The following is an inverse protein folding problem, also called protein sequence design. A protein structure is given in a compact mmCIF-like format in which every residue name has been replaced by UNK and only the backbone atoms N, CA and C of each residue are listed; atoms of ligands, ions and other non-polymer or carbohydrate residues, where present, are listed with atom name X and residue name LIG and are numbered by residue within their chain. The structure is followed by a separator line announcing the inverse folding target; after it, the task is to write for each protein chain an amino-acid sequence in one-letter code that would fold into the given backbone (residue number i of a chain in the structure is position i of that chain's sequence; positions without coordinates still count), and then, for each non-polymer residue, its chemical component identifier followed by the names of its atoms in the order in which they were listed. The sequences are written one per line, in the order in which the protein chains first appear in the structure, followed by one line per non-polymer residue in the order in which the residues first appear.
data_IF_469436005432
#
_entry.id   IF_469436005432
#
_cell.length_a   1.000
_cell.length_b   1.000
_cell.length_c   1.000
_cell.angle_alpha   90.00
_cell.angle_beta   90.00
_cell.angle_gamma   90.00
#
_symmetry.space_group_name_H-M   'P 1'
#
loop_
_entity.id
_entity.type
_entity.pdbx_description
1 polymer ?
#
# COMPACT_ATOMS: atom_id res chain seq x y z
N UNK A 1 13.36 53.90 34.52
CA UNK A 1 12.67 54.49 35.87
C UNK A 1 11.25 55.39 35.70
N UNK A 2 10.47 55.07 36.13
CA UNK A 2 8.76 55.18 35.66
C UNK A 2 8.55 55.59 34.41
N UNK A 3 7.16 55.57 34.17
CA UNK A 3 5.74 54.87 34.94
C UNK A 3 5.01 53.73 33.93
N UNK A 4 4.03 52.91 34.72
CA UNK A 4 2.71 51.87 34.16
C UNK A 4 1.57 52.51 34.10
N UNK A 5 0.90 51.89 33.13
CA UNK A 5 -0.49 51.43 32.88
C UNK A 5 -1.44 52.27 32.21
N UNK A 6 -2.09 52.28 31.08
CA UNK A 6 -3.63 51.38 31.40
C UNK A 6 -4.31 51.38 29.78
N UNK A 7 -5.31 51.10 29.50
CA UNK A 7 -6.54 50.30 30.27
C UNK A 7 -7.17 49.69 29.69
N UNK A 8 -7.83 48.39 30.70
CA UNK A 8 -9.39 47.85 30.27
C UNK A 8 -9.75 47.46 28.70
N UNK A 9 -9.69 45.78 29.01
CA UNK A 9 -10.66 45.08 28.09
C UNK A 9 -11.72 45.10 28.40
N UNK A 10 -12.86 46.25 28.04
CA UNK A 10 -14.43 45.25 28.50
C UNK A 10 -14.69 44.32 28.01
N UNK A 11 -16.18 43.67 29.95
CA UNK A 11 -16.53 42.99 29.35
C UNK A 11 -17.95 43.92 29.42
N UNK A 12 -18.63 42.82 28.03
CA UNK A 12 -19.84 42.94 27.66
C UNK A 12 -20.69 41.92 27.79
N UNK A 13 -21.37 41.40 28.69
CA UNK A 13 -22.62 41.51 29.15
C UNK A 13 -23.50 40.11 28.47
N UNK A 14 -23.86 39.54 29.12
CA UNK A 14 -25.01 38.53 29.22
C UNK A 14 -26.21 38.66 28.95
N UNK A 15 -27.29 38.76 27.88
CA UNK A 15 -28.75 38.98 28.38
C UNK A 15 -29.45 38.06 29.57
N UNK A 16 -29.98 38.48 30.47
CA UNK A 16 -30.59 37.89 31.35
C UNK A 16 -32.10 38.45 31.28
N UNK A 17 -33.63 37.60 31.13
CA UNK A 17 -34.73 37.53 31.19
C UNK A 17 -35.83 38.02 30.25
N UNK A 18 -37.06 37.33 30.38
CA UNK A 18 -38.27 37.51 29.73
C UNK A 18 -39.31 38.19 29.64
N UNK A 19 -39.87 38.44 28.66
CA UNK A 19 -41.33 38.89 28.56
C UNK A 19 -42.30 38.57 27.34
N UNK A 20 -43.52 38.49 27.71
CA UNK A 20 -44.73 37.55 27.33
C UNK A 20 -45.78 38.36 26.05
N UNK A 21 -46.44 37.39 25.46
CA UNK A 21 -47.15 37.43 24.52
C UNK A 21 -48.68 38.53 24.22
N UNK A 22 -49.40 38.27 23.15
CA UNK A 22 -50.42 37.43 23.19
C UNK A 22 -50.47 36.91 22.02
N UNK A 23 -51.26 35.34 21.76
CA UNK A 23 -52.06 34.57 20.97
C UNK A 23 -52.73 34.79 19.80
N UNK A 24 -52.55 33.13 19.00
CA UNK A 24 -53.58 32.43 18.35
C UNK A 24 -53.41 31.48 17.61
N UNK A 25 -53.40 29.85 17.41
CA UNK A 25 -53.91 29.48 18.09
C UNK A 25 -53.14 28.20 17.65
N UNK A 26 -53.15 26.51 18.06
CA UNK A 26 -53.55 25.44 18.39
C UNK A 26 -52.66 24.52 19.49
N UNK A 27 -53.42 24.17 20.74
CA UNK A 27 -53.27 23.02 20.98
C UNK A 27 -52.36 22.20 21.32
N UNK A 28 -52.04 22.24 22.77
CA UNK A 28 -52.14 21.16 23.78
C UNK A 28 -51.09 19.77 23.62
N UNK A 29 -49.90 19.58 23.90
CA UNK A 29 -49.37 18.28 24.15
C UNK A 29 -48.13 18.29 24.84
N UNK A 30 -48.46 17.68 25.91
CA UNK A 30 -47.20 17.73 26.98
C UNK A 30 -45.79 16.76 26.71
N UNK A 31 -44.93 16.78 27.00
CA UNK A 31 -43.39 16.37 27.06
C UNK A 31 -44.05 15.15 28.29
N UNK A 32 -43.41 14.11 27.71
CA UNK A 32 -44.01 12.48 28.73
C UNK A 32 -42.80 12.54 29.24
N UNK A 33 -42.96 12.05 30.51
CA UNK A 33 -42.53 11.52 32.15
C UNK A 33 -41.87 10.35 32.18
N UNK A 34 -40.95 9.47 33.00
CA UNK A 34 -39.77 8.88 32.88
C UNK A 34 -40.45 7.04 32.86
N UNK A 35 -40.51 6.46 32.35
CA UNK A 35 -40.92 4.75 32.18
C UNK A 35 -40.41 4.12 33.42
N UNK A 36 -40.94 3.84 34.61
CA UNK A 36 -41.35 3.05 35.34
C UNK A 36 -41.73 1.81 35.33
N UNK A 37 -41.07 0.36 35.46
CA UNK A 37 -41.90 -0.86 35.06
C UNK A 37 -42.99 -1.26 35.88
N UNK A 38 -43.53 -2.11 35.59
CA UNK A 38 -44.77 -2.26 36.27
C UNK A 38 -44.40 -3.74 37.60
N UNK A 39 -44.99 -3.00 39.07
CA UNK A 39 -45.45 -3.90 39.75
C UNK A 39 -46.07 -5.75 39.65
N UNK A 40 -45.32 -6.57 40.29
CA UNK A 40 -46.58 -7.60 39.62
C UNK A 40 -46.57 -8.02 41.21
N UNK A 41 -48.19 -8.81 41.96
CA UNK A 41 -48.16 -8.68 42.80
C UNK A 41 -49.23 -10.16 42.60
N UNK A 42 -49.19 -11.32 43.18
CA UNK A 42 -50.08 -12.37 43.39
C UNK A 42 -51.13 -12.95 42.91
N UNK A 43 -51.25 -14.38 42.55
CA UNK A 43 -50.23 -14.87 43.14
C UNK A 43 -50.44 -16.87 43.10
N UNK A 44 -49.97 -17.89 43.07
CA UNK A 44 -50.61 -19.18 43.60
C UNK A 44 -49.51 -19.43 44.28
N UNK A 45 -50.03 -20.43 45.27
CA UNK A 45 -49.54 -21.27 46.37
C UNK A 45 -49.36 -22.63 45.97
N UNK A 46 -47.77 -23.47 45.49
CA UNK A 46 -47.84 -25.00 45.48
C UNK A 46 -46.57 -25.59 45.94
N UNK A 47 -46.93 -25.97 47.67
CA UNK A 47 -45.68 -26.73 48.52
C UNK A 47 -45.10 -27.78 47.41
N UNK A 48 -43.88 -28.19 47.16
CA UNK A 48 -43.32 -29.23 47.67
C UNK A 48 -42.18 -29.19 48.03
N UNK A 49 -41.12 -29.77 48.99
CA UNK A 49 -39.93 -29.91 49.41
C UNK A 49 -39.76 -31.23 48.87
N UNK A 50 -38.39 -31.19 48.53
CA UNK A 50 -37.78 -32.50 47.82
C UNK A 50 -36.24 -32.60 48.72
N UNK A 51 -35.40 -33.38 49.00
CA UNK A 51 -34.19 -33.61 49.85
C UNK A 51 -33.35 -32.73 49.56
N UNK A 52 -32.47 -32.19 50.83
CA UNK A 52 -30.96 -31.96 50.59
C UNK A 52 -30.55 -32.79 50.55
N UNK A 53 -30.00 -33.86 49.65
CA UNK A 53 -28.89 -34.89 49.93
C UNK A 53 -27.29 -34.18 50.21
N UNK A 54 -27.27 -34.90 51.42
CA UNK A 54 -26.10 -34.46 52.34
C UNK A 54 -24.84 -34.71 51.50
N UNK A 55 -24.12 -33.59 51.33
CA UNK A 55 -22.29 -33.33 50.86
C UNK A 55 -21.45 -34.54 51.70
N UNK A 56 -21.01 -35.85 51.14
CA UNK A 56 -20.17 -36.48 51.89
C UNK A 56 -18.75 -35.83 51.54
N UNK A 57 -18.49 -35.67 52.20
CA UNK A 57 -16.46 -35.05 52.62
C UNK A 57 -16.15 -35.98 51.74
N UNK A 58 -14.66 -35.42 50.87
CA UNK A 58 -13.65 -36.74 51.07
C UNK A 58 -13.79 -37.62 49.61
N UNK A 59 -14.14 -36.53 48.13
CA UNK A 59 -14.03 -37.07 47.13
C UNK A 59 -13.15 -36.20 45.97
N UNK A 60 -12.09 -36.68 45.57
CA UNK A 60 -11.31 -35.54 44.89
C UNK A 60 -12.08 -34.82 43.46
N UNK A 61 -11.79 -33.53 43.55
CA UNK A 61 -12.65 -33.12 41.93
C UNK A 61 -11.75 -33.70 40.78
N UNK A 62 -12.14 -34.82 40.22
CA UNK A 62 -12.36 -35.29 38.91
C UNK A 62 -12.78 -34.04 37.83
N UNK A 63 -11.24 -33.05 37.27
CA UNK A 63 -11.49 -32.04 36.96
C UNK A 63 -11.84 -32.83 35.65
N UNK A 64 -13.21 -32.86 34.68
CA UNK A 64 -13.62 -33.16 33.47
C UNK A 64 -12.06 -32.53 32.70
N UNK A 65 -11.55 -33.30 32.12
CA UNK A 65 -10.59 -32.51 30.43
C UNK A 65 -11.84 -31.59 29.71
N UNK A 66 -11.40 -30.28 30.55
CA UNK A 66 -12.21 -29.20 29.77
C UNK A 66 -11.55 -29.41 28.18
N UNK A 67 -12.55 -29.71 27.20
CA UNK A 67 -12.63 -29.37 25.80
C UNK A 67 -11.89 -28.10 25.75
N UNK A 68 -11.16 -28.09 25.34
CA UNK A 68 -10.54 -26.79 24.97
C UNK A 68 -11.34 -26.57 23.77
N UNK A 69 -12.95 -25.93 23.80
CA UNK A 69 -13.28 -25.09 22.84
C UNK A 69 -12.42 -23.97 22.11
N UNK A 70 -11.64 -24.50 20.86
CA UNK A 70 -10.96 -24.29 20.10
C UNK A 70 -11.72 -23.06 19.40
N UNK A 71 -11.49 -21.90 19.13
CA UNK A 71 -12.39 -20.80 19.30
C UNK A 71 -12.71 -21.54 17.92
N UNK A 72 -14.20 -21.89 17.45
CA UNK A 72 -14.62 -21.41 16.10
C UNK A 72 -13.89 -20.81 15.30
N UNK A 73 -12.93 -21.44 14.34
CA UNK A 73 -12.25 -20.31 13.28
C UNK A 73 -13.44 -19.63 12.42
N UNK A 74 -13.36 -18.43 13.20
CA UNK A 74 -14.69 -17.69 12.14
C UNK A 74 -14.34 -17.55 10.74
N UNK A 75 -14.71 -18.27 9.90
CA UNK A 75 -14.77 -18.44 8.60
C UNK A 75 -15.49 -17.31 7.68
N UNK A 76 -14.41 -16.12 7.58
CA UNK A 76 -14.33 -15.19 6.80
C UNK A 76 -14.56 -15.28 5.35
N UNK A 77 -15.68 -14.44 5.13
CA UNK A 77 -16.27 -15.21 3.89
C UNK A 77 -15.09 -14.89 2.94
N UNK A 78 -14.47 -15.13 1.87
CA UNK A 78 -13.80 -15.03 0.96
C UNK A 78 -13.89 -13.74 0.14
N UNK A 79 -13.18 -12.67 -0.01
CA UNK A 79 -13.09 -11.86 -0.74
C UNK A 79 -13.59 -12.19 -2.33
N UNK A 80 -14.80 -10.95 -3.03
CA UNK A 80 -14.85 -11.63 -4.54
C UNK A 80 -13.55 -10.90 -5.29
N UNK A 81 -13.18 -11.58 -6.28
CA UNK A 81 -12.50 -11.06 -7.33
C UNK A 81 -13.19 -10.69 -8.55
N UNK A 82 -13.16 -9.10 -8.52
CA UNK A 82 -13.59 -8.89 -9.70
C UNK A 82 -13.10 -8.22 -10.59
N UNK A 83 -13.31 -9.18 -11.70
CA UNK A 83 -12.65 -10.00 -13.10
C UNK A 83 -12.50 -8.42 -13.85
N UNK A 84 -13.24 -7.83 -13.87
CA UNK A 84 -13.15 -6.22 -14.58
C UNK A 84 -11.50 -5.41 -13.73
N UNK A 85 -11.88 -5.55 -12.68
CA UNK A 85 -10.96 -4.95 -12.18
C UNK A 85 -9.08 -5.83 -12.09
N UNK A 86 -9.05 -7.47 -12.64
CA UNK A 86 -8.24 -7.67 -12.62
C UNK A 86 -7.72 -7.30 -14.39
N UNK A 87 -8.57 -7.32 -14.98
CA UNK A 87 -8.38 -6.90 -16.50
C UNK A 87 -7.35 -5.53 -16.23
N UNK A 88 -8.36 -4.44 -16.23
CA UNK A 88 -7.56 -3.01 -15.69
C UNK A 88 -6.17 -3.02 -15.26
N UNK A 89 -6.04 -3.96 -14.30
CA UNK A 89 -4.47 -4.02 -13.45
C UNK A 89 -3.36 -4.50 -14.41
N UNK A 90 -4.02 -5.75 -15.10
CA UNK A 90 -3.07 -6.20 -16.10
C UNK A 90 -2.93 -5.24 -17.91
N UNK A 91 -3.88 -4.51 -18.10
CA UNK A 91 -3.59 -3.79 -19.03
C UNK A 91 -2.78 -2.84 -18.41
N UNK A 92 -2.79 -2.30 -17.16
CA UNK A 92 -1.79 -0.54 -16.96
C UNK A 92 -0.82 -1.67 -16.78
N UNK A 93 -0.37 -2.42 -16.12
CA UNK A 93 1.09 -3.56 -16.02
C UNK A 93 1.47 -3.50 -17.33
N UNK A 94 0.69 -4.17 -18.43
CA UNK A 94 1.08 -3.96 -19.80
C UNK A 94 1.76 -3.06 -20.46
N UNK A 95 0.96 -1.96 -20.16
CA UNK A 95 1.41 -0.08 -20.98
C UNK A 95 2.47 -0.18 -20.27
N UNK A 96 2.39 -0.07 -19.11
CA UNK A 96 3.87 1.05 -18.24
C UNK A 96 4.77 0.15 -18.41
N UNK A 97 5.00 -1.64 -18.86
CA UNK A 97 6.20 -1.93 -19.43
C UNK A 97 6.16 -1.81 -20.64
N UNK A 98 5.88 -1.64 -21.35
CA UNK A 98 5.94 -1.35 -22.94
C UNK A 98 6.15 0.17 -23.34
N UNK A 99 5.24 0.91 -22.08
CA UNK A 99 6.06 2.43 -22.50
C UNK A 99 7.49 2.60 -21.79
N UNK A 100 8.12 1.99 -20.54
CA UNK A 100 9.47 1.89 -20.19
C UNK A 100 10.07 1.37 -20.83
N UNK A 101 9.39 0.35 -21.51
CA UNK A 101 10.74 -0.41 -22.61
C UNK A 101 10.99 0.46 -24.03
N UNK A 102 10.14 0.90 -24.80
CA UNK A 102 9.68 1.70 -25.32
C UNK A 102 10.55 3.24 -25.10
N UNK A 103 10.56 3.66 -24.32
CA UNK A 103 11.33 4.96 -23.39
C UNK A 103 12.81 4.46 -23.67
N UNK A 104 13.36 3.41 -23.09
CA UNK A 104 14.74 2.79 -22.81
C UNK A 104 15.19 3.02 -24.45
N UNK A 105 14.27 2.38 -25.35
CA UNK A 105 14.84 1.89 -26.58
C UNK A 105 14.95 3.44 -27.67
N UNK A 106 14.36 4.10 -27.25
CA UNK A 106 13.98 5.80 -28.25
C UNK A 106 15.10 6.62 -27.50
N UNK A 107 15.71 6.25 -26.42
CA UNK A 107 16.64 7.40 -25.83
C UNK A 107 18.23 6.51 -26.21
N UNK A 108 18.37 7.21 -27.49
CA UNK A 108 19.70 6.72 -28.00
C UNK A 108 20.80 6.92 -27.27
N UNK A 109 22.37 6.65 -27.52
CA UNK A 109 23.59 7.20 -27.00
C UNK A 109 23.74 8.75 -26.86
N UNK A 110 23.31 9.11 -25.93
CA UNK A 110 23.60 11.11 -26.09
C UNK A 110 22.06 11.65 -26.08
N UNK A 111 21.02 11.39 -26.18
CA UNK A 111 19.57 11.92 -25.70
C UNK A 111 19.10 11.13 -24.71
N UNK A 112 19.31 11.03 -23.62
CA UNK A 112 18.36 10.60 -22.32
C UNK A 112 17.56 11.42 -21.86
N UNK A 113 17.76 12.31 -22.23
CA UNK A 113 16.29 13.13 -21.60
C UNK A 113 14.81 12.54 -21.80
N UNK A 114 14.30 12.13 -22.85
CA UNK A 114 13.52 11.36 -23.39
C UNK A 114 13.06 10.45 -21.93
N UNK A 115 13.69 9.68 -21.93
CA UNK A 115 13.75 8.19 -21.06
C UNK A 115 13.72 9.14 -19.47
N UNK A 116 14.54 9.69 -18.98
CA UNK A 116 14.02 10.70 -17.91
C UNK A 116 13.15 10.91 -17.62
N UNK A 117 12.18 11.81 -18.95
CA UNK A 117 11.05 12.30 -18.09
C UNK A 117 9.90 11.25 -18.45
N UNK A 118 9.66 10.30 -19.07
CA UNK A 118 9.16 9.19 -18.77
C UNK A 118 9.04 8.75 -17.65
N UNK A 119 10.61 8.20 -17.33
CA UNK A 119 10.73 7.75 -15.59
C UNK A 119 10.10 8.55 -14.63
N UNK A 120 10.39 9.99 -14.74
CA UNK A 120 10.23 11.02 -14.03
C UNK A 120 8.27 11.34 -13.59
N UNK A 121 7.94 10.82 -14.85
CA UNK A 121 6.31 10.49 -15.17
C UNK A 121 5.73 9.44 -14.28
N UNK A 122 6.47 8.21 -14.46
CA UNK A 122 6.36 7.50 -13.85
C UNK A 122 6.67 7.21 -12.12
N UNK A 123 7.51 8.26 -12.01
CA UNK A 123 7.66 8.64 -10.50
C UNK A 123 6.71 9.19 -9.66
N UNK A 124 6.06 10.30 -10.59
CA UNK A 124 5.35 11.16 -9.89
C UNK A 124 3.69 10.38 -9.66
N UNK A 125 3.47 9.42 -10.87
CA UNK A 125 2.28 8.55 -10.61
C UNK A 125 2.48 7.73 -9.60
N UNK A 126 3.56 6.85 -9.14
CA UNK A 126 4.05 6.17 -8.10
C UNK A 126 3.62 7.02 -6.68
N UNK A 127 4.21 8.46 -6.67
CA UNK A 127 4.06 9.17 -5.77
C UNK A 127 2.94 9.57 -5.05
N UNK A 128 2.11 9.86 -6.38
CA UNK A 128 0.34 9.94 -5.97
C UNK A 128 -0.30 8.89 -5.65
N UNK A 129 -0.19 7.32 -6.17
CA UNK A 129 -0.80 6.42 -5.96
C UNK A 129 -0.31 6.00 -4.38
N UNK A 130 1.18 6.19 -4.35
CA UNK A 130 0.93 5.60 -2.70
C UNK A 130 0.88 6.88 -1.70
N UNK A 131 0.97 7.85 -1.86
CA UNK A 131 0.07 8.83 -1.36
C UNK A 131 -1.01 8.50 -0.76
N UNK A 132 -2.11 8.81 -1.80
CA UNK A 132 -3.25 8.76 -1.95
C UNK A 132 -3.91 7.28 -1.26
N UNK A 133 -3.14 6.08 -1.54
CA UNK A 133 -3.50 4.89 -0.45
C UNK A 133 -3.28 4.80 0.61
N UNK A 134 -1.87 5.22 1.22
CA UNK A 134 -1.41 5.65 2.60
C UNK A 134 -1.47 6.31 3.46
N UNK A 135 -2.04 7.49 3.12
CA UNK A 135 -2.61 9.00 3.26
C UNK A 135 -1.95 8.73 4.88
N UNK A 136 -0.29 9.41 4.34
CA UNK A 136 0.25 9.94 5.44
C UNK A 136 -0.04 11.35 5.90
N UNK A 137 0.06 11.29 7.28
CA UNK A 137 -0.46 12.42 8.11
C UNK A 137 0.16 14.27 7.90
N UNK A 138 1.05 13.67 7.25
CA UNK A 138 1.35 15.47 6.41
C UNK A 138 1.70 15.32 4.78
N UNK A 139 0.61 14.66 4.24
CA UNK A 139 0.48 14.32 2.55
C UNK A 139 1.51 15.32 1.73
N UNK A 140 1.07 16.56 1.96
CA UNK A 140 1.37 17.55 0.90
C UNK A 140 3.04 17.72 1.18
N UNK A 141 3.84 17.49 2.63
CA UNK A 141 4.75 17.61 2.81
C UNK A 141 5.70 16.54 2.15
N UNK A 142 5.39 14.98 2.27
CA UNK A 142 5.91 13.73 1.82
C UNK A 142 5.93 13.54 0.32
N UNK A 143 4.64 14.31 0.22
CA UNK A 143 4.30 13.70 -1.58
C UNK A 143 5.41 14.75 -2.25
N UNK A 144 5.45 16.27 -1.30
CA UNK A 144 6.32 17.53 -2.20
C UNK A 144 7.73 16.83 -2.18
N UNK A 145 8.40 16.38 -0.95
CA UNK A 145 9.29 15.98 -0.86
C UNK A 145 9.68 14.76 -1.92
N UNK A 146 8.77 14.07 -1.69
CA UNK A 146 9.27 12.73 -2.69
C UNK A 146 9.07 13.07 -3.96
N UNK A 147 8.56 14.11 -4.81
CA UNK A 147 8.45 14.71 -6.15
C UNK A 147 9.79 15.56 -6.58
N UNK A 148 10.29 16.13 -5.48
CA UNK A 148 11.66 16.71 -5.33
C UNK A 148 12.68 15.90 -5.05
N UNK A 149 12.58 15.10 -4.92
CA UNK A 149 13.85 13.83 -4.46
C UNK A 149 13.44 12.65 -6.21
N UNK A 150 12.62 13.09 -6.69
CA UNK A 150 12.29 12.02 -7.85
C UNK A 150 13.37 13.08 -9.32
N UNK A 151 12.67 14.12 -9.10
CA UNK A 151 13.33 14.96 -9.71
C UNK A 151 14.52 15.41 -9.81
N UNK A 152 15.38 15.33 -8.48
CA UNK A 152 16.57 15.36 -7.96
C UNK A 152 18.02 14.69 -8.42
N UNK A 153 16.75 12.88 -8.37
CA UNK A 153 17.06 11.50 -8.51
C UNK A 153 17.61 11.49 -9.89
N UNK A 154 16.75 11.77 -10.97
CA UNK A 154 16.76 11.84 -12.21
C UNK A 154 17.82 12.78 -12.79
N UNK A 155 18.24 14.14 -12.23
CA UNK A 155 18.66 14.89 -12.51
C UNK A 155 20.39 14.53 -12.34
N UNK A 156 20.32 13.46 -11.22
CA UNK A 156 21.96 12.81 -10.65
C UNK A 156 21.92 11.97 -11.75
N UNK A 157 21.34 11.19 -11.77
CA UNK A 157 20.83 9.62 -12.34
C UNK A 157 21.47 10.32 -13.99
N UNK A 158 21.08 10.92 -14.57
CA UNK A 158 21.61 11.88 -16.25
C UNK A 158 22.87 12.59 -15.99
N UNK A 159 23.57 13.35 -15.41
CA UNK A 159 24.61 14.34 -15.34
C UNK A 159 25.73 13.59 -14.13
N UNK A 160 25.75 12.82 -13.47
CA UNK A 160 26.89 12.33 -13.03
C UNK A 160 27.65 11.49 -13.72
N UNK A 161 28.82 12.13 -14.06
CA UNK A 161 29.88 11.75 -14.63
C UNK A 161 30.30 10.00 -14.42
N UNK A 162 30.05 9.21 -13.45
CA UNK A 162 30.41 8.05 -13.17
C UNK A 162 28.62 7.63 -12.92
N UNK A 163 28.43 6.32 -13.71
CA UNK A 163 27.49 5.75 -13.88
C UNK A 163 27.33 4.75 -12.29
N UNK A 164 26.64 5.42 -11.24
CA UNK A 164 26.89 4.61 -9.81
C UNK A 164 25.70 4.61 -8.99
N UNK A 165 25.58 4.01 -8.32
CA UNK A 165 24.24 4.41 -7.73
C UNK A 165 24.19 5.12 -5.96
N UNK A 166 25.61 5.49 -6.36
CA UNK A 166 26.06 6.42 -4.72
C UNK A 166 24.99 7.69 -4.71
N UNK A 167 24.62 8.45 -5.99
CA UNK A 167 23.85 9.44 -5.64
C UNK A 167 22.62 9.04 -5.19
N UNK A 168 22.35 8.01 -5.92
CA UNK A 168 20.45 8.09 -5.58
C UNK A 168 20.56 7.43 -3.85
N UNK A 169 21.22 7.07 -3.39
CA UNK A 169 21.26 6.62 -2.07
C UNK A 169 21.24 7.50 -1.38
N UNK A 170 22.64 8.38 -1.33
CA UNK A 170 22.09 10.20 -0.83
C UNK A 170 20.88 10.82 -0.80
N UNK A 171 20.62 10.88 -2.14
CA UNK A 171 18.94 10.96 -2.14
C UNK A 171 17.79 10.36 -1.17
N UNK A 172 17.91 9.34 -1.32
CA UNK A 172 16.79 8.08 -0.76
C UNK A 172 16.98 8.67 0.66
N UNK A 173 18.36 8.71 1.56
CA UNK A 173 18.52 8.99 2.96
C UNK A 173 18.43 10.18 3.06
N UNK A 174 18.85 11.16 2.21
CA UNK A 174 18.47 12.70 2.70
C UNK A 174 16.87 13.22 2.21
N UNK A 175 16.52 12.37 1.42
CA UNK A 175 15.15 12.76 0.80
C UNK A 175 14.06 11.93 2.23
N UNK A 176 14.51 10.77 2.89
CA UNK A 176 13.68 10.41 4.01
C UNK A 176 13.52 10.71 5.13
N UNK A 177 14.88 11.68 5.33
CA UNK A 177 15.26 12.76 6.71
C UNK A 177 14.44 13.58 6.18
N UNK A 178 14.49 14.36 5.48
CA UNK A 178 13.62 15.56 4.96
C UNK A 178 12.53 15.53 5.26
N UNK A 179 11.20 14.41 5.08
CA UNK A 179 10.01 13.87 4.70
C UNK A 179 9.86 13.60 6.25
N UNK A 180 10.69 12.76 7.25
CA UNK A 180 10.48 13.02 8.37
C UNK A 180 10.51 14.29 9.08
N UNK A 181 11.46 14.82 8.73
CA UNK A 181 11.80 16.76 9.51
C UNK A 181 10.66 17.42 9.76
N UNK A 182 10.21 17.25 8.02
CA UNK A 182 8.85 18.28 7.53
C UNK A 182 7.54 17.49 8.34
N UNK A 183 7.41 16.34 8.19
CA UNK A 183 6.10 15.64 9.39
C UNK A 183 6.16 16.13 10.98
N UNK A 184 7.41 15.92 11.32
CA UNK A 184 7.77 16.69 12.90
C UNK A 184 7.75 17.92 13.21
N UNK A 185 7.85 18.92 11.97
CA UNK A 185 7.51 20.37 12.32
C UNK A 185 5.88 21.21 12.47
N UNK A 186 5.24 19.59 11.53
CA UNK A 186 3.93 19.98 11.36
C UNK A 186 2.89 19.64 12.49
N UNK A 187 3.84 19.34 13.63
CA UNK A 187 3.25 18.35 14.92
C UNK A 187 1.90 17.34 14.52
N UNK A 188 2.42 15.94 13.86
CA UNK A 188 1.74 15.09 13.64
C UNK A 188 1.48 14.20 14.66
N UNK A 189 0.23 13.56 15.08
CA UNK A 189 -0.17 12.78 16.48
C UNK A 189 0.68 11.54 16.36
N UNK A 190 1.64 11.37 17.63
CA UNK A 190 2.52 10.99 17.73
C UNK A 190 1.81 9.40 18.05
N UNK A 191 0.76 9.14 18.14
CA UNK A 191 -0.01 7.52 17.74
C UNK A 191 -0.08 6.85 16.86
N UNK A 192 0.81 7.25 15.96
CA UNK A 192 0.73 6.75 14.26
C UNK A 192 2.44 6.48 13.88
N UNK A 193 3.23 6.91 14.36
CA UNK A 193 4.87 7.39 14.21
C UNK A 193 5.36 6.23 13.04
N UNK A 194 5.23 4.97 13.91
CA UNK A 194 5.82 3.50 12.79
C UNK A 194 5.11 3.81 11.43
N UNK A 195 3.61 3.68 11.04
CA UNK A 195 3.09 3.59 9.78
C UNK A 195 3.12 4.38 9.51
N UNK A 196 3.90 5.89 9.86
CA UNK A 196 3.72 6.98 9.01
C UNK A 196 4.99 6.84 8.53
N UNK A 197 6.64 6.35 9.21
CA UNK A 197 7.66 6.04 8.88
C UNK A 197 7.81 5.13 7.84
N UNK A 198 7.37 4.21 7.93
CA UNK A 198 7.24 3.04 6.81
C UNK A 198 6.83 3.33 5.69
N UNK A 199 5.24 4.31 5.69
CA UNK A 199 5.28 5.02 4.48
C UNK A 199 5.90 5.69 3.81
N UNK A 200 6.44 6.37 4.38
CA UNK A 200 6.95 7.67 3.93
C UNK A 200 8.33 6.69 3.09
N UNK A 201 9.29 5.99 3.85
CA UNK A 201 10.45 5.26 3.65
C UNK A 201 10.19 4.47 2.31
N UNK A 202 8.82 3.98 2.36
CA UNK A 202 8.42 3.20 1.11
C UNK A 202 8.24 4.27 -0.53
N UNK A 203 7.01 5.54 -0.09
CA UNK A 203 7.62 6.56 -0.92
C UNK A 203 8.89 6.66 -1.42
N UNK A 204 9.63 7.06 -0.62
CA UNK A 204 11.10 8.13 -0.88
C UNK A 204 11.82 6.97 -1.69
N UNK A 205 12.14 5.61 -1.19
CA UNK A 205 13.18 4.56 -1.90
C UNK A 205 12.21 4.11 -2.92
N UNK A 206 10.84 3.70 -2.84
CA UNK A 206 10.36 3.74 -4.37
C UNK A 206 10.59 4.23 -5.83
N UNK A 207 10.61 5.51 -5.50
CA UNK A 207 10.89 6.81 -6.34
C UNK A 207 12.55 6.77 -6.67
N UNK A 208 13.03 6.40 -5.78
CA UNK A 208 14.63 6.15 -6.18
C UNK A 208 14.76 5.21 -7.26
N UNK A 209 14.11 4.19 -6.69
CA UNK A 209 14.60 2.92 -7.45
C UNK A 209 14.03 2.69 -8.59
N UNK A 210 13.23 3.77 -9.36
CA UNK A 210 13.19 3.84 -10.72
C UNK A 210 14.16 4.66 -10.94
N UNK A 211 14.85 5.25 -10.41
CA UNK A 211 16.21 6.23 -10.93
C UNK A 211 17.23 5.30 -11.23
N UNK A 212 16.97 3.95 -10.78
CA UNK A 212 18.52 3.64 -11.47
C UNK A 212 18.13 2.65 -12.76
N UNK A 213 16.85 3.13 -13.44
CA UNK A 213 16.75 2.62 -14.84
C UNK A 213 17.69 3.59 -15.59
N UNK A 214 17.60 4.66 -15.06
CA UNK A 214 18.43 5.89 -15.40
C UNK A 214 19.79 5.61 -15.85
N UNK A 215 20.12 5.40 -14.73
CA UNK A 215 21.49 4.80 -14.57
C UNK A 215 21.87 3.69 -15.27
N UNK A 216 21.01 2.36 -15.34
CA UNK A 216 21.11 1.36 -15.93
C UNK A 216 21.38 1.57 -17.36
N UNK A 217 20.73 2.63 -17.88
CA UNK A 217 20.73 2.98 -19.45
C UNK A 217 22.00 3.24 -19.72
N UNK A 218 23.27 3.89 -18.80
CA UNK A 218 24.23 4.28 -19.15
C UNK A 218 25.49 3.14 -19.03
N UNK A 219 25.19 2.33 -18.52
CA UNK A 219 25.84 1.12 -18.44
C UNK A 219 26.27 -0.04 -20.09
N UNK A 220 27.08 -0.27 -19.81
CA UNK A 220 26.99 -1.26 -21.17
C UNK A 220 26.07 -2.54 -21.15
N UNK A 221 25.42 -3.24 -21.89
CA UNK A 221 24.27 -3.64 -21.83
C UNK A 221 23.42 -4.07 -21.41
N UNK A 222 23.20 -2.26 -20.75
CA UNK A 222 22.22 -1.55 -19.24
C UNK A 222 20.56 -1.78 -20.19
N UNK A 223 20.52 -1.18 -21.87
CA UNK A 223 19.39 -0.71 -22.15
C UNK A 223 18.88 -2.07 -22.61
N UNK A 224 19.72 -3.00 -23.01
CA UNK A 224 19.59 -4.44 -23.13
C UNK A 224 19.03 -5.20 -22.07
N UNK A 225 19.47 -5.02 -20.53
CA UNK A 225 18.68 -5.45 -19.77
C UNK A 225 17.93 -4.74 -19.10
N UNK A 226 17.45 -3.37 -19.54
CA UNK A 226 16.03 -2.88 -18.97
C UNK A 226 14.91 -3.53 -19.79
N UNK A 227 15.55 -4.10 -21.39
CA UNK A 227 14.34 -4.55 -22.29
C UNK A 227 14.36 -6.12 -21.69
N UNK A 228 15.28 -6.77 -21.33
CA UNK A 228 15.01 -7.92 -21.04
C UNK A 228 13.97 -7.78 -19.57
N UNK A 229 14.14 -7.36 -18.32
CA UNK A 229 14.20 -7.21 -17.19
C UNK A 229 12.19 -6.28 -17.20
N UNK A 230 12.25 -5.75 -17.70
CA UNK A 230 10.68 -4.79 -17.62
C UNK A 230 10.18 -5.60 -18.77
N UNK A 231 10.20 -5.84 -19.62
CA UNK A 231 9.60 -7.19 -20.45
C UNK A 231 9.06 -8.00 -19.52
N UNK A 232 10.18 -8.76 -18.81
CA UNK A 232 9.95 -10.04 -18.17
C UNK A 232 8.63 -9.46 -16.63
N UNK A 233 8.97 -8.44 -16.52
CA UNK A 233 8.29 -8.03 -15.18
C UNK A 233 6.68 -7.93 -15.66
N UNK A 234 6.78 -7.07 -16.86
CA UNK A 234 5.24 -6.59 -17.19
C UNK A 234 4.79 -7.67 -17.71
N UNK A 235 5.57 -8.51 -18.58
CA UNK A 235 4.80 -9.71 -19.15
C UNK A 235 3.82 -10.62 -17.67
N UNK A 236 5.12 -10.44 -16.83
CA UNK A 236 5.13 -11.85 -15.52
C UNK A 236 3.43 -10.74 -14.55
N UNK A 237 3.57 -9.54 -14.26
CA UNK A 237 2.35 -8.96 -14.04
C UNK A 237 1.07 -8.94 -14.78
N UNK A 238 1.71 -8.76 -16.11
CA UNK A 238 -0.23 -8.73 -16.98
C UNK A 238 -0.69 -10.22 -16.55
N UNK A 239 0.06 -11.42 -17.00
CA UNK A 239 -0.04 -13.01 -17.07
C UNK A 239 -0.78 -12.91 -15.65
N UNK A 240 -0.10 -12.91 -14.37
CA UNK A 240 -0.32 -13.21 -13.20
C UNK A 240 -1.93 -13.05 -12.90
N UNK A 241 -2.33 -10.96 -13.33
CA UNK A 241 -3.55 -10.73 -12.80
C UNK A 241 -4.96 -11.82 -14.13
N UNK A 242 -4.25 -11.84 -15.37
CA UNK A 242 -5.11 -12.31 -16.23
C UNK A 242 -5.60 -13.68 -15.45
N UNK A 243 -4.49 -14.27 -15.06
CA UNK A 243 -5.06 -16.08 -14.40
C UNK A 243 -5.52 -15.66 -13.05
N UNK A 244 -5.45 -14.82 -12.45
CA UNK A 244 -6.11 -14.56 -11.20
C UNK A 244 -7.59 -14.13 -11.37
N UNK A 245 -8.26 -13.59 -12.66
CA UNK A 245 -9.10 -13.02 -13.27
C UNK A 245 -10.33 -14.38 -13.55
N UNK A 246 -9.52 -15.77 -14.05
CA UNK A 246 -9.77 -16.51 -14.76
C UNK A 246 -9.72 -17.76 -13.99
N UNK A 247 -9.00 -18.00 -13.21
CA UNK A 247 -8.52 -19.22 -12.24
C UNK A 247 -7.93 -18.45 -10.78
N UNK A 248 -8.63 -18.04 -9.85
CA UNK A 248 -8.55 -17.00 -8.85
C UNK A 248 -8.02 -18.63 -7.42
N UNK A 249 -7.95 -19.92 -8.01
CA UNK A 249 -7.47 -20.74 -7.18
C UNK A 249 -6.22 -21.93 -7.29
N UNK A 250 -5.20 -22.39 -6.39
CA UNK A 250 -5.47 -21.80 -5.16
C UNK A 250 -4.99 -20.28 -4.56
N UNK A 251 -6.32 -20.11 -2.98
CA UNK A 251 -6.01 -18.79 -2.87
C UNK A 251 -4.44 -18.78 -1.92
N UNK A 252 -3.88 -17.94 -2.07
CA UNK A 252 -2.67 -17.56 -0.89
C UNK A 252 -3.37 -17.32 0.38
N UNK A 253 -4.29 -16.55 0.72
CA UNK A 253 -4.86 -16.17 1.78
C UNK A 253 -6.29 -16.15 1.39
N UNK A 254 -7.23 -15.96 2.14
CA UNK A 254 -8.79 -16.32 1.88
C UNK A 254 -9.24 -14.44 1.83
N UNK A 255 -8.51 -13.57 2.06
CA UNK A 255 -8.86 -12.24 2.30
C UNK A 255 -8.15 -11.54 1.19
N UNK A 256 -6.91 -12.32 0.37
CA UNK A 256 -6.44 -11.93 -0.61
C UNK A 256 -6.67 -12.04 -2.10
N UNK A 257 -7.18 -10.93 -2.88
CA UNK A 257 -7.42 -11.70 -4.33
C UNK A 257 -6.22 -12.01 -4.96
N UNK A 258 -5.81 -12.99 -4.76
CA UNK A 258 -4.76 -13.60 -5.35
C UNK A 258 -4.58 -15.32 -5.30
N UNK A 259 -4.70 -15.45 -6.29
CA UNK A 259 -4.23 -16.86 -6.91
C UNK A 259 -2.98 -17.26 -6.76
N UNK A 260 -2.08 -18.26 -5.96
CA UNK A 260 -1.22 -18.88 -6.18
C UNK A 260 -0.70 -19.22 -7.61
N UNK A 261 -1.74 -19.42 -8.55
CA UNK A 261 -1.70 -19.99 -9.60
C UNK A 261 -1.28 -19.05 -10.64
N UNK A 262 -1.86 -17.63 -10.60
CA UNK A 262 -1.29 -16.37 -11.03
C UNK A 262 0.01 -16.05 -10.67
N UNK A 263 0.29 -16.12 -9.50
CA UNK A 263 2.25 -15.90 -9.25
C UNK A 263 3.11 -16.59 -9.99
N UNK A 264 2.70 -18.10 -9.90
CA UNK A 264 3.25 -19.03 -10.67
C UNK A 264 3.55 -19.30 -12.32
N UNK A 265 2.47 -18.81 -12.78
CA UNK A 265 2.10 -18.60 -14.26
C UNK A 265 2.96 -17.51 -14.89
N UNK A 266 2.75 -16.54 -14.20
CA UNK A 266 3.35 -15.16 -14.19
C UNK A 266 4.84 -15.50 -14.46
N UNK A 267 5.71 -15.77 -12.97
CA UNK A 267 6.65 -15.85 -13.19
C UNK A 267 7.35 -16.77 -14.54
N UNK A 268 6.96 -17.95 -14.53
CA UNK A 268 7.08 -19.05 -15.48
C UNK A 268 7.18 -18.27 -17.10
N UNK A 269 5.95 -17.43 -17.08
CA UNK A 269 5.69 -16.71 -18.58
C UNK A 269 6.52 -15.24 -18.14
N UNK A 270 6.98 -14.92 -17.67
CA UNK A 270 8.18 -13.76 -17.97
C UNK A 270 9.43 -14.25 -17.75
N UNK A 271 9.10 -15.38 -17.51
CA UNK A 271 11.17 -16.35 -17.40
C UNK A 271 11.02 -16.59 -18.74
N UNK A 272 10.18 -17.33 -19.67
CA UNK A 272 9.93 -17.96 -20.52
C UNK A 272 10.68 -16.72 -21.99
N UNK A 273 9.59 -15.63 -21.70
CA UNK A 273 9.64 -14.04 -22.47
C UNK A 273 11.22 -13.99 -22.53
N UNK A 274 11.39 -13.70 -21.65
CA UNK A 274 12.95 -12.94 -21.18
C UNK A 274 14.04 -14.32 -22.00
N UNK A 275 14.19 -15.68 -21.97
CA UNK A 275 14.68 -16.50 -22.23
C UNK A 275 14.70 -16.61 -24.04
N UNK A 276 14.00 -16.10 -24.24
CA UNK A 276 13.08 -16.14 -26.07
C UNK A 276 13.91 -14.60 -26.07
N UNK A 277 13.53 -13.11 -25.81
CA UNK A 277 14.13 -12.44 -26.06
C UNK A 277 16.21 -12.39 -26.20
N UNK A 278 16.67 -13.66 -24.59
CA UNK A 278 17.76 -13.68 -24.83
C UNK A 278 18.80 -14.55 -26.07
N UNK A 279 17.43 -14.57 -26.81
CA UNK A 279 18.27 -15.83 -27.71
C UNK A 279 18.14 -14.92 -29.06
N UNK A 280 17.64 -13.92 -28.93
CA UNK A 280 17.43 -12.47 -30.17
C UNK A 280 18.50 -11.22 -30.26
N UNK A 281 19.00 -11.34 -28.96
CA UNK A 281 20.11 -10.50 -28.23
C UNK A 281 21.66 -10.28 -28.49
N UNK A 282 22.09 -9.54 -28.74
CA UNK A 282 23.36 -9.29 -28.76
C UNK A 282 24.65 -9.73 -28.18
N UNK A 283 25.71 -10.44 -27.47
CA UNK A 283 26.43 -10.64 -27.14
C UNK A 283 26.31 -9.43 -25.75
N UNK A 284 26.71 -9.33 -24.19
CA UNK A 284 26.61 -10.74 -23.04
C UNK A 284 25.32 -11.96 -22.93
N UNK A 285 24.07 -11.20 -23.39
CA UNK A 285 22.83 -12.18 -23.37
C UNK A 285 22.61 -13.46 -23.78
N UNK A 286 22.40 -14.74 -23.22
CA UNK A 286 22.56 -15.65 -23.84
C UNK A 286 20.95 -16.37 -23.56
N UNK A 287 20.72 -17.19 -24.01
CA UNK A 287 18.56 -17.70 -23.37
C UNK A 287 18.97 -18.13 -21.76
N UNK A 288 20.03 -18.70 -21.54
CA UNK A 288 20.18 -19.32 -20.21
C UNK A 288 20.45 -17.88 -19.60
N UNK A 289 20.94 -16.90 -19.40
CA UNK A 289 21.73 -15.94 -18.58
C UNK A 289 20.13 -15.12 -18.54
N UNK A 290 19.55 -14.69 -20.06
CA UNK A 290 18.72 -13.74 -20.09
C UNK A 290 17.04 -14.40 -19.29
N UNK A 291 17.25 -15.69 -19.22
CA UNK A 291 15.91 -16.03 -18.15
C UNK A 291 16.21 -16.12 -16.79
N UNK A 292 17.97 -16.62 -16.26
CA UNK A 292 17.91 -15.90 -15.19
C UNK A 292 18.08 -14.60 -14.22
N UNK A 293 18.31 -13.74 -15.19
CA UNK A 293 17.78 -11.88 -15.23
C UNK A 293 17.03 -11.84 -14.87
N UNK A 294 15.75 -12.13 -16.34
CA UNK A 294 14.70 -12.24 -16.18
C UNK A 294 13.41 -12.65 -15.00
N UNK A 295 13.98 -13.91 -14.55
CA UNK A 295 13.30 -14.92 -13.81
C UNK A 295 13.26 -13.62 -12.00
N UNK A 296 14.55 -13.51 -11.85
CA UNK A 296 14.55 -12.51 -10.85
C UNK A 296 13.92 -11.20 -11.19
N UNK A 297 13.71 -10.45 -12.01
CA UNK A 297 13.09 -9.40 -12.19
C UNK A 297 11.21 -9.36 -12.31
N UNK A 298 10.80 -10.65 -12.72
CA UNK A 298 9.63 -11.45 -12.73
C UNK A 298 9.06 -11.60 -11.26
N UNK A 299 9.92 -12.27 -10.43
CA UNK A 299 9.43 -12.92 -9.26
C UNK A 299 9.78 -11.23 -8.69
N UNK A 300 10.42 -10.74 -8.25
CA UNK A 300 10.77 -9.60 -7.41
C UNK A 300 9.33 -8.59 -8.11
N UNK A 301 9.19 -8.21 -8.81
CA UNK A 301 7.65 -7.51 -9.55
C UNK A 301 6.23 -8.22 -8.91
N UNK A 302 6.36 -9.68 -9.07
CA UNK A 302 4.92 -10.47 -8.70
C UNK A 302 4.91 -10.49 -6.83
N UNK A 303 6.19 -10.53 -6.38
CA UNK A 303 6.33 -10.71 -5.23
C UNK A 303 5.71 -9.15 -4.56
N UNK A 304 6.27 -8.03 -4.84
CA UNK A 304 6.15 -6.75 -4.67
C UNK A 304 4.54 -6.60 -4.89
N UNK A 305 3.94 -6.89 -5.88
CA UNK A 305 2.40 -6.66 -6.81
C UNK A 305 2.08 -7.47 -5.18
N UNK A 306 2.16 -8.83 -5.30
CA UNK A 306 1.57 -9.45 -4.22
C UNK A 306 1.56 -9.01 -2.64
N UNK A 307 2.30 -8.29 -2.47
CA UNK A 307 2.55 -7.82 -0.90
C UNK A 307 1.46 -6.32 -0.84
N UNK A 308 1.35 -5.80 -2.04
CA UNK A 308 0.59 -4.44 -2.17
C UNK A 308 -0.66 -5.10 -1.86
N UNK A 309 -1.18 -6.19 -2.14
CA UNK A 309 -2.74 -7.09 -1.91
C UNK A 309 -2.27 -7.74 -0.62
N UNK A 310 -1.90 -8.44 0.06
CA UNK A 310 -1.72 -8.14 1.54
C UNK A 310 -1.51 -6.73 2.38
N UNK A 311 -0.66 -5.75 2.39
CA UNK A 311 -1.08 -4.61 2.91
C UNK A 311 -2.48 -4.36 2.62
N UNK A 312 -3.08 -4.39 1.74
CA UNK A 312 -4.64 -3.62 1.36
C UNK A 312 -5.18 -5.05 2.34
N UNK A 313 -5.50 -5.96 2.16
CA UNK A 313 -6.22 -7.06 2.74
C UNK A 313 -5.84 -6.48 4.19
N UNK A 314 -4.66 -6.21 4.82
CA UNK A 314 -4.42 -6.02 6.57
C UNK A 314 -4.92 -4.77 6.90
N UNK A 315 -5.20 -3.63 6.29
CA UNK A 315 -5.63 -2.61 6.24
C UNK A 315 -7.20 -2.60 6.16
N UNK A 316 -8.12 -3.14 5.30
CA UNK A 316 -9.29 -4.17 5.47
C UNK A 316 -9.73 -4.12 7.02
N UNK A 317 -8.82 -5.32 7.24
CA UNK A 317 -9.09 -6.48 8.57
C UNK A 317 -8.72 -5.31 9.64
N UNK A 318 -8.17 -4.15 9.65
CA UNK A 318 -7.90 -3.20 10.67
C UNK A 318 -8.86 -2.47 10.64
N UNK A 319 -10.00 -2.18 9.94
CA UNK A 319 -11.16 -1.49 9.78
C UNK A 319 -10.65 -0.23 9.43
N UNK A 320 -10.07 -0.43 7.89
CA UNK A 320 -9.54 0.87 7.71
C UNK A 320 -10.27 1.00 6.03
N UNK A 321 -10.42 2.48 6.10
CA UNK A 321 -11.72 2.75 4.80
C UNK A 321 -10.71 2.02 3.40
N UNK A 322 -11.91 1.70 2.19
CA UNK A 322 -10.80 1.25 1.27
C UNK A 322 -9.90 2.53 0.64
N UNK A 323 -8.86 2.22 0.03
CA UNK A 323 -8.33 2.74 -0.86
C UNK A 323 -9.15 3.61 -2.27
N UNK A 324 -8.73 4.95 -2.60
CA UNK A 324 -9.88 5.37 -3.57
C UNK A 324 -8.98 4.21 -4.74
N UNK A 325 -10.43 3.65 -5.70
CA UNK A 325 -10.46 2.64 -6.61
C UNK A 325 -9.01 3.57 -7.89
N UNK A 326 -8.93 3.80 -8.38
CA UNK A 326 -7.42 4.51 -8.86
C UNK A 326 -6.66 4.27 -8.35
N UNK A 327 -6.13 4.66 -7.13
CA UNK A 327 -4.75 4.44 -6.71
C UNK A 327 -4.45 2.73 -6.48
N UNK A 328 -5.87 2.09 -5.84
CA UNK A 328 -5.98 0.25 -6.18
C UNK A 328 -5.14 -0.48 -7.02
N UNK A 329 -5.73 0.15 -8.12
CA UNK A 329 -5.00 -0.14 -9.82
C UNK A 329 -3.54 0.10 -10.35
N UNK A 330 -3.25 1.30 -9.44
CA UNK A 330 -1.63 1.63 -10.00
C UNK A 330 -0.95 0.64 -8.87
N UNK A 331 -0.89 0.91 -7.61
CA UNK A 331 -0.02 0.61 -6.62
C UNK A 331 0.55 -0.70 -6.73
N UNK A 332 0.06 -2.13 -7.34
CA UNK A 332 0.63 -2.95 -7.26
C UNK A 332 1.70 -2.88 -8.36
N UNK A 333 1.34 -3.09 -9.95
CA UNK A 333 2.12 -2.75 -11.13
C UNK A 333 3.25 -2.01 -10.59
N UNK A 334 2.89 -0.49 -10.16
CA UNK A 334 3.99 0.43 -9.70
C UNK A 334 4.94 -0.20 -8.71
N UNK A 335 4.31 -0.59 -7.62
CA UNK A 335 5.39 -1.12 -6.41
C UNK A 335 6.16 -2.57 -7.15
N UNK A 336 5.92 -3.21 -8.14
CA UNK A 336 6.44 -4.08 -8.80
C UNK A 336 7.37 -3.76 -9.90
N UNK A 337 7.27 -2.69 -10.81
CA UNK A 337 8.01 -1.97 -11.39
C UNK A 337 9.28 -1.26 -10.42
N UNK A 338 8.71 -0.69 -9.39
CA UNK A 338 9.98 0.00 -8.83
C UNK A 338 10.71 -0.79 -7.84
N UNK A 339 10.59 -2.04 -7.63
CA UNK A 339 11.50 -3.18 -7.35
C UNK A 339 12.27 -3.72 -7.96
N UNK A 340 11.88 -3.87 -9.40
CA UNK A 340 12.36 -4.61 -11.01
C UNK A 340 13.68 -3.84 -11.05
N UNK A 341 13.03 -2.50 -10.72
CA UNK A 341 14.67 -1.60 -11.42
C UNK A 341 15.78 -1.84 -10.83
N UNK A 342 15.78 -1.69 -9.51
CA UNK A 342 17.16 -2.57 -8.97
C UNK A 342 17.66 -3.53 -9.03
N UNK A 343 16.52 -4.25 -8.90
CA UNK A 343 17.18 -6.22 -9.16
C UNK A 343 17.62 -6.31 -10.75
N UNK A 344 17.06 -5.42 -11.72
CA UNK A 344 17.81 -5.22 -12.95
C UNK A 344 19.03 -4.34 -12.87
N UNK A 345 19.10 -3.88 -12.77
CA UNK A 345 20.72 -3.40 -12.18
C UNK A 345 21.50 -4.47 -11.58
N UNK A 346 21.09 -4.50 -10.22
CA UNK A 346 21.98 -5.91 -9.68
C UNK A 346 21.96 -6.70 -10.81
N UNK A 347 21.31 -7.67 -10.89
CA UNK A 347 21.70 -8.18 -12.13
C UNK A 347 22.11 -8.45 -13.77
N UNK A 348 22.63 -7.11 -13.87
CA UNK A 348 23.07 -6.55 -15.16
C UNK A 348 24.92 -6.37 -14.47
N UNK A 349 25.10 -5.52 -13.48
CA UNK A 349 26.52 -5.79 -12.73
C UNK A 349 27.15 -7.06 -12.50
N UNK A 350 26.20 -8.22 -12.36
CA UNK A 350 26.72 -9.96 -11.96
C UNK A 350 26.75 -10.48 -12.36
N UNK A 351 25.90 -10.42 -13.79
CA UNK A 351 26.03 -11.31 -14.96
C UNK A 351 26.62 -10.81 -16.53
N UNK A 352 26.62 -9.52 -16.41
CA UNK A 352 26.64 -9.04 -18.23
C UNK A 352 27.92 -8.34 -17.59
#
# INVERSE_FOLDING_TARGET
MFPSTSPEAGRESWPAGPQPGPAAAATRGQPPAPRTGPATTDGDRRERGGPRRARRAGEPARRSEDEIDEPEEEVIPPVQVHRQLALTIAGFAALLGVGLVLGAQTSGPGHRLPFAFIIFGVQLLFVLAWTMAMRPPALLVVAGISAAVAALADIAAVQTDVAGLAPLGYLAAGGFLAAVLGQLVRRVDRVRVTDSLGATLLIVVGVVAFGTLIVLSRIPAGTQAITVCLTASGVALTVARLTDAVLPWPRLAPQVPRGAAGVVAGAMVGTLTSALLGSYLVAPFTPTRAAVIGLVAAVTAVLSDLAVGYAEAGRLMAGEPPTMWVARHMQGPLGGFALAAPAAYAMCMLFL
#
